data_IF_956214689514
#
_entry.id   IF_956214689514
#
_cell.length_a   1.000
_cell.length_b   1.000
_cell.length_c   1.000
_cell.angle_alpha   90.00
_cell.angle_beta   90.00
_cell.angle_gamma   90.00
#
_symmetry.space_group_name_H-M   'P 1'
#
loop_
_entity.id
_entity.type
_entity.pdbx_description
1 polymer ?
#
# COMPACT_ATOMS: atom_id res chain seq x y z
N UNK A 1 16.45 -14.65 18.82
CA UNK A 1 16.77 -14.06 16.94
C UNK A 1 16.38 -13.13 16.46
N UNK A 2 16.76 -12.16 15.73
CA UNK A 2 16.06 -10.94 14.89
C UNK A 2 15.42 -11.68 13.93
N UNK A 3 13.38 -11.55 13.82
CA UNK A 3 12.48 -11.60 12.94
C UNK A 3 13.32 -11.66 11.49
N UNK A 4 13.07 -12.18 10.52
CA UNK A 4 13.82 -12.38 9.02
C UNK A 4 12.34 -11.64 8.03
N UNK A 5 12.19 -11.20 7.44
CA UNK A 5 10.91 -10.28 6.79
C UNK A 5 11.27 -10.01 5.58
N UNK A 6 10.98 -10.56 4.45
CA UNK A 6 11.11 -10.17 2.82
C UNK A 6 10.10 -9.07 2.39
N UNK A 7 10.32 -8.10 1.94
CA UNK A 7 9.27 -7.27 1.36
C UNK A 7 9.89 -7.30 0.33
N UNK A 8 8.26 -7.45 -1.18
CA UNK A 8 8.80 -7.45 -2.49
C UNK A 8 7.77 -5.72 -2.80
N UNK A 9 8.23 -5.06 -3.44
CA UNK A 9 7.65 -4.17 -4.12
C UNK A 9 8.60 -2.57 -3.13
N UNK A 10 9.92 -3.27 -2.40
CA UNK A 10 10.62 -2.20 -1.63
C UNK A 10 10.69 -0.93 -1.97
N UNK A 11 11.05 -0.36 -2.97
CA UNK A 11 11.26 0.67 -3.73
C UNK A 11 9.74 1.81 -3.88
N UNK A 12 8.58 0.98 -3.88
CA UNK A 12 7.82 1.53 -4.02
C UNK A 12 7.06 2.49 -3.29
N UNK A 13 6.02 3.65 -2.86
CA UNK A 13 5.51 4.38 -1.48
C UNK A 13 5.03 3.54 -0.49
N UNK A 14 4.04 2.10 -0.38
CA UNK A 14 3.74 1.54 0.88
C UNK A 14 5.38 0.44 1.06
N UNK A 15 5.85 0.06 0.34
CA UNK A 15 7.36 -0.84 0.88
C UNK A 15 8.43 -0.01 1.12
N UNK A 16 9.13 1.68 0.72
CA UNK A 16 9.99 1.69 1.42
C UNK A 16 9.32 2.33 2.87
N UNK A 17 8.21 2.90 3.11
CA UNK A 17 8.05 3.14 4.65
C UNK A 17 8.27 1.99 5.75
N UNK A 18 7.17 0.19 4.90
CA UNK A 18 7.71 -0.71 5.69
C UNK A 18 8.77 -1.12 5.90
N UNK A 19 9.57 -0.65 5.06
CA UNK A 19 11.14 -1.28 5.30
C UNK A 19 11.79 -0.35 6.55
N UNK A 20 11.55 0.72 6.16
CA UNK A 20 12.30 1.97 7.50
C UNK A 20 11.59 1.67 8.92
N UNK A 21 10.36 1.19 8.83
CA UNK A 21 9.42 0.91 10.21
C UNK A 21 10.06 -0.33 10.45
N UNK A 22 10.71 -1.38 9.74
CA UNK A 22 11.08 -2.99 10.16
C UNK A 22 12.43 -2.81 10.43
N UNK A 23 13.05 -2.21 9.46
CA UNK A 23 14.76 -1.73 10.92
C UNK A 23 14.71 -0.72 11.87
N UNK A 24 13.13 0.35 11.86
CA UNK A 24 13.56 0.46 13.30
C UNK A 24 12.99 -0.47 14.46
N UNK A 25 12.73 -1.27 13.91
CA UNK A 25 11.94 -2.39 15.05
C UNK A 25 12.56 -3.51 15.08
N UNK A 26 13.82 -3.42 14.53
CA UNK A 26 15.03 -5.07 14.80
C UNK A 26 14.77 -5.73 14.34
N UNK A 27 13.68 -5.77 12.98
CA UNK A 27 13.51 -6.57 12.09
C UNK A 27 14.93 -6.95 10.88
N UNK A 28 15.08 -7.74 10.69
CA UNK A 28 16.17 -8.39 9.59
C UNK A 28 15.50 -7.95 8.36
N UNK A 29 15.76 -7.09 7.52
CA UNK A 29 15.18 -7.17 6.36
C UNK A 29 15.38 -7.64 4.85
N UNK A 30 14.82 -8.33 4.25
CA UNK A 30 15.20 -8.76 2.71
C UNK A 30 14.48 -8.41 1.96
N UNK A 31 14.63 -8.23 0.65
CA UNK A 31 13.89 -7.74 -0.36
C UNK A 31 13.97 -7.79 -1.59
N UNK A 32 13.27 -8.09 -3.03
CA UNK A 32 12.94 -8.35 -4.02
C UNK A 32 12.83 -6.39 -4.56
N UNK A 33 13.41 -6.58 -5.96
CA UNK A 33 13.74 -5.57 -6.75
C UNK A 33 13.66 -5.95 -8.20
N UNK A 34 13.34 -5.10 -8.86
CA UNK A 34 13.57 -5.52 -10.56
C UNK A 34 14.84 -4.47 -10.61
N UNK A 35 15.48 -5.00 -11.55
CA UNK A 35 17.26 -4.06 -11.71
C UNK A 35 16.69 -3.18 -12.21
N UNK A 36 15.98 -2.40 -12.94
CA UNK A 36 15.49 -1.24 -13.55
C UNK A 36 14.78 0.07 -12.59
N UNK A 37 14.63 -0.50 -11.10
CA UNK A 37 13.89 0.28 -10.02
C UNK A 37 14.65 1.05 -9.62
N UNK A 38 14.30 2.53 -9.63
CA UNK A 38 15.16 3.33 -8.42
C UNK A 38 14.67 3.41 -7.24
N UNK A 39 15.99 3.45 -6.41
CA UNK A 39 16.62 3.06 -5.26
C UNK A 39 16.26 4.33 -4.29
N UNK A 40 15.82 5.24 -5.03
CA UNK A 40 15.52 7.13 -4.64
C UNK A 40 14.94 6.91 -2.86
N UNK A 41 14.06 6.11 -2.66
CA UNK A 41 13.18 5.98 -1.72
C UNK A 41 13.87 5.01 -0.49
N UNK A 42 14.69 4.31 -0.55
CA UNK A 42 15.29 3.69 0.39
C UNK A 42 16.85 4.00 0.33
N UNK A 43 17.24 4.89 -0.29
CA UNK A 43 18.73 5.70 -0.40
C UNK A 43 19.44 5.49 1.04
N UNK A 44 18.53 6.30 2.17
CA UNK A 44 18.91 6.39 3.02
C UNK A 44 19.15 4.97 4.08
N UNK A 45 18.96 3.97 3.49
CA UNK A 45 18.84 2.78 4.34
C UNK A 45 19.16 1.41 3.79
N UNK A 46 19.94 1.62 2.36
CA UNK A 46 20.40 0.71 1.43
C UNK A 46 21.27 -0.11 1.91
N UNK A 47 21.85 -0.02 3.02
CA UNK A 47 23.17 -0.56 3.77
C UNK A 47 22.87 -1.45 4.50
N UNK A 48 21.58 -1.45 5.07
CA UNK A 48 20.86 -1.91 6.01
C UNK A 48 19.78 -3.05 6.02
N UNK A 49 19.52 -3.53 4.21
CA UNK A 49 18.87 -4.09 3.65
C UNK A 49 19.74 -4.94 2.59
N UNK A 50 19.07 -6.56 2.68
CA UNK A 50 19.51 -7.63 1.97
C UNK A 50 18.76 -7.11 0.58
N UNK A 51 19.69 -6.53 -0.40
CA UNK A 51 18.63 -6.23 -1.61
C UNK A 51 18.92 -7.66 -3.10
N UNK A 52 17.74 -8.36 -3.49
CA UNK A 52 18.31 -9.37 -4.58
C UNK A 52 17.03 -9.05 -5.79
N UNK A 53 17.40 -9.43 -6.54
CA UNK A 53 16.59 -9.36 -7.73
C UNK A 53 15.34 -10.15 -7.88
N UNK A 54 14.52 -9.86 -8.64
CA UNK A 54 13.28 -10.24 -8.60
C UNK A 54 13.62 -12.25 -9.36
N UNK A 55 14.01 -11.94 -10.45
CA UNK A 55 14.95 -13.33 -11.23
C UNK A 55 15.57 -14.39 -9.99
N UNK A 56 16.35 -13.92 -9.36
CA UNK A 56 16.35 -14.68 -7.93
C UNK A 56 15.54 -15.19 -6.79
N UNK A 57 14.91 -15.33 -6.88
CA UNK A 57 13.79 -15.57 -5.98
C UNK A 57 14.20 -17.35 -5.27
N UNK A 58 14.58 -18.07 -5.96
CA UNK A 58 14.77 -19.14 -5.48
C UNK A 58 16.77 -19.06 -5.09
N UNK A 59 17.44 -18.38 -5.74
CA UNK A 59 18.63 -18.49 -4.56
C UNK A 59 18.80 -17.37 -3.33
N UNK A 60 17.45 -16.36 -3.58
CA UNK A 60 17.20 -15.91 -2.46
C UNK A 60 16.85 -16.57 -0.80
N UNK A 61 16.07 -17.81 -1.02
CA UNK A 61 16.09 -18.75 0.09
C UNK A 61 16.66 -19.25 0.05
N UNK A 62 17.88 -19.71 -1.34
CA UNK A 62 18.82 -20.72 -0.53
C UNK A 62 20.64 -19.60 0.29
N UNK A 63 20.11 -19.14 0.09
CA UNK A 63 21.06 -18.12 0.43
C UNK A 63 20.74 -17.40 1.68
N UNK A 64 19.87 -16.97 2.06
CA UNK A 64 18.99 -16.20 3.19
C UNK A 64 18.90 -17.13 4.39
N UNK A 65 18.71 -18.35 4.55
CA UNK A 65 18.65 -18.69 5.35
C UNK A 65 16.32 -18.82 5.71
N UNK A 66 16.06 -19.00 7.11
CA UNK A 66 15.44 -19.32 7.28
C UNK A 66 14.46 -17.82 7.21
N UNK A 67 13.25 -17.39 6.38
CA UNK A 67 12.53 -15.97 6.42
C UNK A 67 11.56 -16.44 6.85
N UNK A 68 10.67 -15.61 8.13
CA UNK A 68 9.29 -15.83 8.73
C UNK A 68 8.28 -15.26 8.49
N UNK A 69 8.41 -13.86 7.95
CA UNK A 69 7.17 -13.71 7.03
C UNK A 69 7.68 -13.29 5.53
N UNK A 70 6.64 -12.95 4.93
CA UNK A 70 6.50 -12.12 3.73
C UNK A 70 5.43 -11.26 3.62
N UNK A 71 5.96 -9.72 3.24
CA UNK A 71 5.35 -8.68 3.08
C UNK A 71 5.14 -8.44 1.45
N UNK A 72 3.94 -8.69 1.00
CA UNK A 72 3.90 -8.41 -0.49
C UNK A 72 3.24 -7.22 -0.88
N UNK A 73 3.73 -6.29 -1.40
CA UNK A 73 3.12 -5.02 -1.76
C UNK A 73 3.58 -4.24 -3.04
N UNK A 74 4.56 -5.25 -3.68
CA UNK A 74 4.53 -4.77 -5.31
C UNK A 74 3.24 -5.28 -6.57
N UNK A 75 3.63 -4.08 -6.95
CA UNK A 75 2.34 -4.39 -7.94
C UNK A 75 2.29 -3.70 -8.90
N UNK A 76 1.52 -3.91 -9.81
CA UNK A 76 1.38 -3.16 -11.59
C UNK A 76 0.01 -2.50 -11.40
N UNK A 77 0.00 -1.19 -11.71
CA UNK A 77 -1.70 -0.59 -12.24
C UNK A 77 -1.90 -0.26 -13.36
N UNK A 78 -1.18 -0.68 -13.92
CA UNK A 78 -1.86 -0.61 -15.62
C UNK A 78 -2.04 1.24 -16.07
N UNK A 79 -1.41 1.71 -14.82
CA UNK A 79 -1.53 3.13 -15.19
C UNK A 79 -0.65 4.08 -16.65
N UNK A 80 0.39 3.26 -17.10
CA UNK A 80 0.91 3.85 -17.88
C UNK A 80 1.18 3.26 -19.08
N UNK A 81 0.21 3.00 -19.61
CA UNK A 81 -0.28 2.05 -20.72
C UNK A 81 0.67 0.44 -20.94
N UNK A 82 0.70 -0.15 -20.06
CA UNK A 82 1.15 -1.24 -19.65
C UNK A 82 -0.51 -2.44 -20.45
N UNK A 83 0.28 -3.51 -21.02
CA UNK A 83 -0.82 -4.49 -21.47
C UNK A 83 -1.27 -4.83 -20.23
N UNK A 84 -2.31 -5.47 -20.13
CA UNK A 84 -3.27 -6.51 -19.65
C UNK A 84 -2.46 -7.78 -19.24
N UNK A 85 -1.77 -8.24 -19.97
CA UNK A 85 -0.64 -9.29 -19.80
C UNK A 85 0.42 -9.13 -18.81
N UNK A 86 1.18 -7.93 -18.82
CA UNK A 86 2.09 -7.54 -18.17
C UNK A 86 1.47 -7.06 -16.60
N UNK A 87 0.12 -6.42 -16.35
CA UNK A 87 -0.24 -6.43 -15.09
C UNK A 87 -0.49 -8.16 -14.76
N UNK A 88 -1.42 -8.32 -15.33
CA UNK A 88 -1.42 -10.36 -14.53
C UNK A 88 -0.08 -11.01 -14.42
N UNK A 89 1.08 -10.75 -15.82
CA UNK A 89 2.45 -10.74 -14.77
C UNK A 89 3.15 -10.66 -13.86
N UNK A 90 3.01 -9.48 -13.84
CA UNK A 90 3.50 -8.41 -12.09
C UNK A 90 2.37 -8.85 -10.79
N UNK A 91 0.86 -9.34 -11.20
CA UNK A 91 -0.22 -9.11 -10.09
C UNK A 91 -0.05 -10.39 -9.59
N UNK A 92 -0.44 -11.78 -10.05
CA UNK A 92 -0.61 -12.98 -10.55
C UNK A 92 0.62 -13.73 -10.63
N UNK A 93 1.50 -13.66 -11.46
CA UNK A 93 2.65 -14.76 -11.91
C UNK A 93 3.30 -14.81 -10.51
N UNK A 94 3.99 -13.73 -10.44
CA UNK A 94 5.06 -12.70 -9.77
C UNK A 94 4.91 -13.55 -8.54
N UNK A 95 3.40 -12.79 -7.71
CA UNK A 95 3.39 -13.14 -6.48
C UNK A 95 3.03 -14.80 -6.03
N UNK A 96 2.67 -15.59 -7.28
CA UNK A 96 2.40 -17.04 -6.99
C UNK A 96 3.70 -17.65 -7.04
N UNK A 97 5.04 -17.33 -7.82
CA UNK A 97 6.36 -17.98 -7.76
C UNK A 97 6.55 -17.74 -6.20
N UNK A 98 6.48 -16.57 -5.73
CA UNK A 98 7.09 -15.74 -4.18
C UNK A 98 6.08 -17.03 -3.87
N UNK A 99 4.91 -17.05 -3.17
CA UNK A 99 4.08 -18.12 -2.52
C UNK A 99 4.41 -19.80 -2.92
N UNK A 100 4.59 -20.18 -3.86
CA UNK A 100 5.08 -21.61 -3.84
C UNK A 100 6.81 -21.75 -3.22
N UNK A 101 7.91 -20.45 -3.72
CA UNK A 101 8.88 -20.50 -3.29
C UNK A 101 9.01 -20.55 -1.45
N UNK A 102 8.19 -19.44 -0.99
CA UNK A 102 8.16 -19.13 0.21
C UNK A 102 7.65 -20.24 0.90
N UNK A 103 6.75 -21.26 0.63
CA UNK A 103 5.70 -22.53 1.10
C UNK A 103 7.03 -23.50 1.09
N UNK A 104 7.78 -23.47 -0.10
CA UNK A 104 9.34 -24.30 -0.06
C UNK A 104 9.82 -24.66 1.21
N UNK A 105 10.35 -23.07 1.23
CA UNK A 105 11.55 -22.31 2.59
C UNK A 105 10.69 -22.47 3.62
N UNK A 106 9.78 -22.28 4.13
CA UNK A 106 9.29 -23.09 5.37
C UNK A 106 8.87 -21.34 5.72
N UNK A 107 8.32 -20.70 5.21
CA UNK A 107 8.18 -19.25 5.37
C UNK A 107 6.74 -19.74 6.07
N UNK A 108 5.99 -19.14 7.39
CA UNK A 108 5.28 -19.28 7.99
C UNK A 108 4.02 -18.88 7.37
N UNK A 109 4.33 -16.89 7.12
CA UNK A 109 3.37 -15.72 6.70
C UNK A 109 3.63 -15.30 5.50
N UNK A 110 2.34 -15.29 4.81
CA UNK A 110 2.32 -14.30 4.07
C UNK A 110 1.50 -13.07 3.58
N UNK A 111 1.53 -11.68 4.11
CA UNK A 111 1.17 -10.66 3.91
C UNK A 111 0.83 -10.06 2.78
N UNK A 112 -0.49 -9.70 2.15
CA UNK A 112 -1.04 -9.64 0.50
C UNK A 112 -1.01 -7.91 0.95
N UNK A 113 -0.43 -6.96 0.77
CA UNK A 113 -1.36 -5.88 0.44
C UNK A 113 -2.06 -6.29 -1.10
N UNK A 114 -3.37 -5.54 -1.06
CA UNK A 114 -4.70 -5.93 -1.64
C UNK A 114 -5.79 -4.62 -1.84
N UNK A 115 -6.32 -4.31 -2.42
CA UNK A 115 -7.15 -3.49 -2.46
C UNK A 115 -8.34 -3.51 -2.10
N UNK A 116 -9.32 -2.33 -2.18
CA UNK A 116 -10.88 -2.30 -1.41
C UNK A 116 -11.72 -1.84 -3.21
N UNK A 117 -10.95 -1.69 -4.01
CA UNK A 117 -11.47 -1.30 -4.75
C UNK A 117 -12.31 -2.68 -5.85
N UNK A 118 -13.91 -2.72 -6.44
CA UNK A 118 -14.22 -3.42 -7.06
C UNK A 118 -13.56 -4.32 -8.09
N UNK A 119 -13.73 -5.47 -7.70
CA UNK A 119 -12.39 -6.62 -8.75
C UNK A 119 -12.88 -6.18 -10.47
N UNK A 120 -14.34 -5.84 -10.68
CA UNK A 120 -14.42 -5.78 -12.49
C UNK A 120 -13.98 -4.13 -12.64
N UNK A 121 -13.61 -3.12 -11.61
CA UNK A 121 -13.26 -2.37 -12.46
C UNK A 121 -12.16 -1.84 -13.09
N UNK A 122 -11.27 -2.72 -13.07
CA UNK A 122 -9.73 -2.42 -14.51
C UNK A 122 -9.23 -3.83 -14.14
N UNK A 123 -7.88 -4.05 -15.09
CA UNK A 123 -6.96 -5.14 -14.88
C UNK A 123 -6.53 -5.11 -13.67
N UNK A 124 -6.18 -4.04 -13.26
CA UNK A 124 -4.99 -3.99 -11.65
C UNK A 124 -6.51 -4.86 -10.95
N UNK A 125 -7.65 -4.20 -10.43
CA UNK A 125 -8.79 -4.75 -9.55
C UNK A 125 -8.78 -6.52 -9.38
N UNK A 126 -8.87 -6.52 -10.40
CA UNK A 126 -8.94 -7.94 -11.28
C UNK A 126 -7.65 -8.88 -10.77
N UNK A 127 -6.76 -8.56 -11.15
CA UNK A 127 -5.43 -9.07 -11.07
C UNK A 127 -5.16 -9.77 -9.15
N UNK A 128 -5.74 -8.29 -8.85
CA UNK A 128 -5.44 -8.68 -7.41
C UNK A 128 -6.68 -9.07 -6.48
N UNK A 129 -7.95 -9.53 -6.90
CA UNK A 129 -8.79 -10.66 -6.54
C UNK A 129 -8.44 -11.61 -6.87
N UNK A 130 -8.05 -12.27 -8.36
CA UNK A 130 -7.74 -13.87 -8.81
C UNK A 130 -6.37 -14.16 -7.74
N UNK A 131 -5.80 -12.94 -7.11
CA UNK A 131 -4.45 -13.72 -6.62
C UNK A 131 -4.78 -13.69 -5.22
N UNK A 132 -5.98 -13.14 -4.71
CA UNK A 132 -6.81 -13.16 -3.59
C UNK A 132 -7.29 -14.71 -3.90
N UNK A 133 -7.52 -15.33 -4.57
CA UNK A 133 -8.20 -16.76 -4.06
C UNK A 133 -7.19 -17.38 -4.42
N UNK A 134 -5.89 -17.41 -5.17
CA UNK A 134 -5.14 -18.38 -5.14
C UNK A 134 -3.86 -18.17 -3.76
N UNK A 135 -3.75 -17.25 -2.70
CA UNK A 135 -3.50 -16.88 -1.81
C UNK A 135 -4.90 -17.75 -0.76
N UNK A 136 -5.58 -17.56 -0.94
CA UNK A 136 -7.14 -18.52 0.05
C UNK A 136 -6.27 -19.75 -0.96
N UNK A 137 -6.53 -20.44 -1.92
CA UNK A 137 -6.41 -22.20 -1.95
C UNK A 137 -4.88 -22.49 -1.54
N UNK A 138 -3.98 -21.77 -1.35
CA UNK A 138 -2.56 -22.02 -1.22
C UNK A 138 -2.73 -22.36 0.83
N UNK A 139 -3.56 -21.37 1.21
CA UNK A 139 -3.48 -21.14 2.66
C UNK A 139 -3.95 -22.65 3.61
N UNK A 140 -5.16 -23.04 2.45
CA UNK A 140 -5.98 -24.06 3.06
C UNK A 140 -5.69 -25.71 2.76
N UNK A 141 -4.16 -25.32 1.69
CA UNK A 141 -3.62 -26.94 1.84
C UNK A 141 -2.26 -26.79 2.09
N UNK A 142 -1.38 -26.20 2.71
CA UNK A 142 -0.34 -25.80 3.01
C UNK A 142 -0.32 -25.21 3.91
N UNK A 143 1.38 -25.13 5.06
CA UNK A 143 1.30 -24.84 5.95
C UNK A 143 1.42 -23.37 6.40
N UNK A 144 1.75 -22.84 5.30
CA UNK A 144 1.55 -20.99 5.27
C UNK A 144 0.54 -20.24 5.65
N UNK A 145 0.37 -19.79 6.48
CA UNK A 145 -0.68 -19.00 6.67
C UNK A 145 -0.63 -17.41 5.66
N UNK A 146 -1.65 -16.76 5.03
CA UNK A 146 -1.88 -16.36 3.83
C UNK A 146 -2.91 -15.20 4.48
N UNK A 147 -2.20 -13.73 4.47
CA UNK A 147 -3.22 -12.78 5.27
C UNK A 147 -3.50 -11.65 4.42
N UNK A 148 -4.29 -11.24 4.12
CA UNK A 148 -4.84 -10.02 3.20
C UNK A 148 -5.40 -9.02 4.01
N UNK A 149 -4.34 -8.12 3.48
CA UNK A 149 -4.61 -6.82 3.81
C UNK A 149 -5.50 -5.47 2.56
N UNK A 150 -6.60 -5.06 2.67
CA UNK A 150 -7.27 -4.51 1.64
C UNK A 150 -6.51 -3.08 2.57
N UNK A 151 -6.14 -2.10 1.02
CA UNK A 151 -5.77 -1.14 1.65
C UNK A 151 -6.99 0.09 1.22
N UNK A 152 -7.16 1.14 1.85
CA UNK A 152 -8.07 2.57 1.42
C UNK A 152 -7.31 3.51 0.88
N UNK A 153 -7.68 4.68 0.68
CA UNK A 153 -7.04 5.42 -0.58
C UNK A 153 -6.05 6.19 0.68
N UNK A 154 -4.24 5.40 0.45
CA UNK A 154 -3.30 5.89 1.33
C UNK A 154 -2.98 7.52 0.80
N UNK A 155 -2.85 8.05 1.58
CA UNK A 155 -1.94 9.37 1.31
C UNK A 155 -0.70 9.29 2.06
N UNK A 156 0.53 10.47 2.09
CA UNK A 156 1.38 10.96 2.94
C UNK A 156 2.53 11.17 1.92
N UNK A 157 3.98 12.22 2.61
CA UNK A 157 4.86 12.75 1.57
C UNK A 157 5.80 11.73 1.06
N UNK A 158 5.67 12.34 -0.37
CA UNK A 158 6.60 11.51 -1.07
C UNK A 158 5.84 10.55 -1.67
N UNK A 159 4.72 10.66 -1.91
CA UNK A 159 4.16 9.53 -2.72
C UNK A 159 3.62 10.29 -4.16
N UNK A 160 3.58 9.33 -5.14
CA UNK A 160 3.21 9.15 -6.56
C UNK A 160 2.85 10.13 -7.00
N UNK A 161 2.65 11.28 -7.77
CA UNK A 161 2.02 12.90 -7.79
C UNK A 161 0.80 12.72 -8.69
N UNK A 162 0.82 11.34 -9.24
CA UNK A 162 -0.07 11.06 -10.54
C UNK A 162 -1.68 10.47 -9.85
N UNK A 163 -0.88 10.30 -8.11
CA UNK A 163 -1.80 9.90 -7.22
C UNK A 163 -2.74 11.10 -7.09
N UNK A 164 -4.16 10.97 -6.98
CA UNK A 164 -5.09 12.61 -6.35
C UNK A 164 -4.81 13.33 -5.20
N UNK A 165 -4.66 12.41 -4.27
CA UNK A 165 -4.16 13.24 -3.31
C UNK A 165 -2.90 13.90 -3.45
N UNK A 166 -1.66 13.50 -3.43
CA UNK A 166 -0.40 13.90 -4.02
C UNK A 166 -0.74 15.25 -5.16
N UNK A 167 -1.76 15.06 -6.20
CA UNK A 167 -2.05 15.96 -6.96
C UNK A 167 -2.72 17.34 -6.67
N UNK A 168 -3.61 17.02 -5.65
CA UNK A 168 -4.45 18.10 -5.41
C UNK A 168 -3.46 18.77 -4.39
N UNK A 169 -2.34 17.69 -3.53
CA UNK A 169 -1.76 18.58 -2.78
C UNK A 169 -0.48 19.56 -3.02
N UNK A 170 0.07 18.80 -3.82
CA UNK A 170 1.21 19.55 -5.19
C UNK A 170 0.54 20.80 -5.66
N UNK A 171 -0.73 20.87 -6.47
CA UNK A 171 -1.27 21.59 -7.42
C UNK A 171 -1.46 22.99 -6.41
N UNK A 172 -2.35 22.90 -5.03
CA UNK A 172 -2.28 23.73 -4.13
C UNK A 172 -1.40 24.13 -3.20
N UNK A 173 -0.04 23.96 -3.26
CA UNK A 173 1.55 24.24 -2.58
C UNK A 173 1.69 25.39 -3.73
N UNK A 174 1.83 24.89 -4.97
CA UNK A 174 2.38 25.31 -6.34
C UNK A 174 1.80 26.38 -7.03
N UNK A 175 0.12 26.77 -6.34
CA UNK A 175 -0.41 28.06 -6.49
C UNK A 175 -1.31 27.71 -8.02
N UNK A 176 -1.51 26.47 -8.98
CA UNK A 176 -1.72 26.24 -9.84
C UNK A 176 -2.47 27.21 -10.39
N UNK A 177 -3.33 28.15 -11.47
CA UNK A 177 -4.14 29.04 -11.52
C UNK A 177 -6.04 28.01 -11.71
N UNK A 178 -5.62 27.09 -11.77
CA UNK A 178 -7.14 26.32 -11.56
C UNK A 178 -6.76 24.47 -11.48
N UNK A 179 -7.81 24.20 -10.54
CA UNK A 179 -8.16 22.88 -10.59
C UNK A 179 -9.43 22.41 -10.85
N UNK A 180 -9.17 21.73 -12.13
CA UNK A 180 -10.86 21.46 -12.42
C UNK A 180 -11.19 19.90 -11.81
N UNK A 181 -12.54 19.68 -10.99
CA UNK A 181 -12.57 18.99 -10.28
C UNK A 181 -14.58 18.19 -10.23
N UNK A 182 -14.31 16.98 -10.31
CA UNK A 182 -15.25 16.57 -10.32
C UNK A 182 -16.48 17.32 -9.26
N UNK A 183 -18.11 16.82 -9.44
CA UNK A 183 -19.07 17.87 -8.21
C UNK A 183 -18.05 17.42 -6.92
N UNK A 184 -17.20 16.39 -6.87
CA UNK A 184 -16.66 15.79 -5.61
C UNK A 184 -17.65 15.35 -3.90
N UNK A 185 -18.83 14.84 -4.81
CA UNK A 185 -19.71 13.89 -3.89
C UNK A 185 -19.18 12.90 -3.05
N UNK A 186 -18.48 12.14 -4.15
CA UNK A 186 -18.01 10.87 -4.00
C UNK A 186 -16.86 10.56 -2.57
N UNK A 187 -17.34 10.05 -1.52
CA UNK A 187 -17.11 9.62 -0.44
C UNK A 187 -15.38 8.31 -0.22
N UNK A 188 -14.85 8.84 0.03
CA UNK A 188 -13.13 8.02 0.38
C UNK A 188 -12.64 7.76 1.78
N UNK A 189 -12.28 7.16 2.21
CA UNK A 189 -11.56 6.50 3.43
C UNK A 189 -10.13 7.06 3.24
N UNK A 190 -10.35 8.30 3.55
CA UNK A 190 -8.39 8.80 3.19
C UNK A 190 -7.66 8.04 4.59
N UNK A 191 -6.07 7.62 3.86
CA UNK A 191 -5.74 6.91 5.48
C UNK A 191 -4.13 7.31 5.31
N UNK A 192 -3.48 7.91 6.18
CA UNK A 192 -2.08 8.82 6.30
C UNK A 192 -1.38 7.10 6.39
N UNK A 193 -0.20 7.35 5.60
CA UNK A 193 1.12 6.39 5.35
C UNK A 193 1.30 5.58 7.18
N UNK A 194 1.26 6.28 7.97
CA UNK A 194 1.92 6.08 9.30
C UNK A 194 0.75 5.34 9.73
N UNK A 195 -0.38 5.63 9.83
CA UNK A 195 -1.30 4.27 10.33
C UNK A 195 -1.50 3.86 9.90
N UNK A 196 -1.26 3.21 8.00
CA UNK A 196 -1.36 2.42 7.36
C UNK A 196 0.17 1.43 8.00
N UNK A 197 1.34 1.79 8.01
CA UNK A 197 2.41 1.12 8.59
C UNK A 197 2.32 0.78 10.06
N UNK A 198 1.48 1.63 10.89
CA UNK A 198 0.81 0.60 12.35
C UNK A 198 0.15 -0.44 12.90
N UNK A 199 -0.41 -0.13 11.47
CA UNK A 199 -1.55 -1.64 11.37
C UNK A 199 -0.56 -2.82 10.39
N UNK A 200 0.35 -2.48 9.84
CA UNK A 200 1.74 -4.14 9.32
C UNK A 200 2.19 -4.17 11.00
N UNK A 201 2.42 -3.17 11.53
CA UNK A 201 3.63 -3.56 12.28
C UNK A 201 2.57 -4.25 13.67
N UNK A 202 1.53 -3.75 14.14
CA UNK A 202 0.42 -4.31 14.54
C UNK A 202 0.15 -6.12 14.20
N UNK A 203 0.07 -6.43 13.01
CA UNK A 203 -0.22 -7.47 12.41
C UNK A 203 1.41 -8.15 12.24
N UNK A 204 1.95 -7.77 12.39
CA UNK A 204 3.47 -8.84 12.30
C UNK A 204 3.74 -9.32 14.09
N UNK A 205 3.39 -7.86 14.89
CA UNK A 205 3.21 -8.95 16.47
C UNK A 205 2.41 -9.83 16.66
N UNK A 206 1.10 -9.54 16.03
CA UNK A 206 -0.01 -10.93 16.43
C UNK A 206 0.18 -12.30 15.74
N UNK A 207 1.36 -11.84 14.76
CA UNK A 207 1.49 -13.47 13.45
C UNK A 207 1.51 -14.46 14.51
N UNK A 208 2.09 -14.57 15.62
CA UNK A 208 2.84 -15.63 16.53
C UNK A 208 1.39 -15.88 17.33
N UNK A 209 0.31 -15.00 17.46
CA UNK A 209 -0.74 -15.38 18.54
C UNK A 209 -2.23 -15.94 17.51
N UNK A 210 -2.25 -14.75 16.42
CA UNK A 210 -2.97 -15.58 15.18
C UNK A 210 -3.04 -16.83 14.75
N UNK A 211 -3.38 -18.16 14.78
CA UNK A 211 -3.70 -19.43 14.02
C UNK A 211 -4.21 -19.42 13.13
N UNK A 212 -5.47 -18.44 12.69
CA UNK A 212 -6.00 -18.60 11.32
C UNK A 212 -5.16 -18.97 9.99
N UNK A 213 -5.19 -19.73 9.34
CA UNK A 213 -4.82 -19.65 7.69
C UNK A 213 -5.01 -18.75 7.07
N UNK A 214 -6.00 -18.25 6.92
CA UNK A 214 -6.57 -17.11 6.35
C UNK A 214 -7.38 -16.01 7.07
N UNK A 215 -7.02 -14.96 6.78
CA UNK A 215 -7.16 -14.01 7.32
C UNK A 215 -7.44 -12.86 6.09
N UNK A 216 -8.39 -12.00 6.39
CA UNK A 216 -8.49 -10.44 5.58
C UNK A 216 -8.41 -9.15 6.66
N UNK A 217 -7.98 -8.43 6.61
CA UNK A 217 -7.68 -7.03 6.77
C UNK A 217 -8.03 -5.73 6.30
N UNK A 218 -9.30 -4.60 6.77
CA UNK A 218 -8.95 -3.91 6.06
C UNK A 218 -8.55 -2.90 7.10
N UNK A 219 -8.09 -2.15 5.93
CA UNK A 219 -6.92 -0.77 6.70
C UNK A 219 -7.41 0.57 6.32
N UNK A 220 -7.67 1.21 7.03
CA UNK A 220 -8.66 2.66 6.62
C UNK A 220 -8.78 3.33 8.20
N UNK A 221 -9.30 4.29 8.03
CA UNK A 221 -9.50 5.14 9.05
C UNK A 221 -10.88 4.68 9.57
N UNK A 222 -11.83 4.22 9.21
CA UNK A 222 -13.36 3.47 9.11
C UNK A 222 -14.41 4.84 9.22
N UNK A 223 -13.63 5.86 8.44
CA UNK A 223 -14.38 7.17 8.38
C UNK A 223 -14.04 7.61 6.64
N UNK A 224 -14.91 8.02 6.10
CA UNK A 224 -15.41 8.71 5.05
C UNK A 224 -15.76 9.97 4.50
N UNK A 225 -14.93 10.66 4.17
CA UNK A 225 -15.39 12.48 3.93
C UNK A 225 -15.32 12.20 2.29
N UNK A 226 -15.87 13.53 1.82
CA UNK A 226 -16.00 13.85 0.17
C UNK A 226 -14.87 14.40 -0.38
N UNK A 227 -14.88 13.71 -1.51
CA UNK A 227 -13.19 14.52 -2.07
C UNK A 227 -13.18 15.96 -2.28
N UNK A 228 -14.74 16.82 -1.66
CA UNK A 228 -14.44 17.96 -2.04
C UNK A 228 -14.21 18.49 -0.69
N UNK A 229 -14.28 17.71 0.66
CA UNK A 229 -13.88 18.19 1.46
C UNK A 229 -12.65 17.53 1.99
N UNK A 230 -12.19 16.63 1.17
CA UNK A 230 -10.39 16.73 1.58
C UNK A 230 -9.78 18.10 0.48
N UNK A 231 -10.46 18.48 -0.60
CA UNK A 231 -9.82 19.41 -1.73
C UNK A 231 -9.45 20.58 -0.98
N UNK A 232 -11.48 20.76 -0.23
CA UNK A 232 -11.40 22.01 0.25
C UNK A 232 -10.29 22.40 1.53
N UNK A 233 -10.01 21.42 2.61
CA UNK A 233 -9.30 21.09 3.35
C UNK A 233 -7.68 21.16 2.88
N UNK A 234 -7.36 20.64 1.99
CA UNK A 234 -5.57 20.93 1.81
C UNK A 234 -5.69 22.08 1.07
N UNK A 235 -6.85 22.84 0.39
CA UNK A 235 -7.02 23.97 0.01
C UNK A 235 -6.47 25.34 1.07
N UNK A 236 -7.27 24.40 2.00
CA UNK A 236 -7.40 25.88 3.26
C UNK A 236 -5.98 25.95 3.89
N UNK A 237 -5.16 24.10 4.54
CA UNK A 237 -4.37 23.93 4.89
C UNK A 237 -2.90 24.70 4.30
N UNK A 238 -2.93 24.81 2.98
CA UNK A 238 -1.43 25.31 2.21
C UNK A 238 -2.03 26.42 2.12
N UNK A 239 -2.97 26.70 2.81
CA UNK A 239 -3.18 28.68 2.39
C UNK A 239 -3.24 29.27 0.28
N UNK A 240 -3.58 28.01 -0.14
CA UNK A 240 -3.45 28.49 -1.42
C UNK A 240 -4.19 29.55 -2.26
N UNK A 241 -4.17 29.75 -3.46
CA UNK A 241 -4.83 30.81 -4.53
C UNK A 241 -5.41 30.32 -5.72
N UNK A 242 -4.98 28.74 -5.95
CA UNK A 242 -5.40 27.99 -6.74
C UNK A 242 -7.49 28.33 -7.01
N UNK A 243 -7.71 28.64 -8.19
CA UNK A 243 -8.91 28.44 -8.29
C UNK A 243 -9.52 27.23 -8.46
N UNK A 244 -10.68 26.44 -7.52
CA UNK A 244 -11.22 25.16 -7.30
C UNK A 244 -12.46 25.28 -7.95
N UNK A 245 -12.56 24.92 -9.39
CA UNK A 245 -14.06 24.55 -10.28
C UNK A 245 -14.51 22.90 -9.95
N UNK A 246 -15.25 22.78 -9.30
CA UNK A 246 -15.58 22.25 -9.12
C UNK A 246 -17.22 21.83 -9.87
N UNK A 247 -17.52 20.30 -10.12
CA UNK A 247 -18.33 20.05 -11.12
C UNK A 247 -17.91 19.77 -12.83
N UNK A 248 -16.61 20.79 -12.97
CA UNK A 248 -16.03 21.10 -14.53
C UNK A 248 -16.11 19.69 -15.17
N UNK A 249 -15.39 18.93 -14.23
CA UNK A 249 -15.52 17.24 -14.83
C UNK A 249 -16.44 16.05 -14.32
N UNK A 250 -16.79 15.79 -15.60
CA UNK A 250 -17.62 14.41 -15.05
C UNK A 250 -17.47 13.25 -14.23
N UNK A 251 -18.12 12.77 -13.53
CA UNK A 251 -18.08 11.36 -13.12
C UNK A 251 -17.89 10.11 -13.95
N UNK A 252 -16.70 9.28 -13.59
CA UNK A 252 -16.07 8.13 -14.60
C UNK A 252 -17.41 7.59 -14.48
N UNK A 253 -17.54 6.46 -15.76
CA UNK A 253 -18.12 5.26 -15.19
C UNK A 253 -17.89 4.02 -14.25
N UNK A 254 -19.24 3.96 -13.56
CA UNK A 254 -19.43 3.12 -12.61
C UNK A 254 -18.62 4.13 -11.63
N UNK A 255 -18.33 5.36 -11.09
CA UNK A 255 -17.92 5.56 -10.04
C UNK A 255 -18.52 5.47 -8.45
N UNK A 256 -17.70 4.52 -7.81
CA UNK A 256 -18.12 4.37 -6.26
C UNK A 256 -18.07 5.35 -5.46
N UNK A 257 -19.58 5.95 -4.90
CA UNK A 257 -19.86 6.97 -4.13
C UNK A 257 -19.24 6.96 -3.07
N UNK A 258 -19.36 5.85 -2.59
CA UNK A 258 -18.82 5.27 -0.92
C UNK A 258 -17.72 4.46 -0.80
N UNK A 259 -16.67 4.52 -0.35
CA UNK A 259 -15.76 3.72 0.35
C UNK A 259 -15.24 3.94 1.50
N UNK A 260 -15.11 2.85 2.75
CA UNK A 260 -15.13 2.73 3.97
C UNK A 260 -14.89 1.57 4.75
N UNK A 261 -13.54 1.43 5.11
CA UNK A 261 -12.88 0.38 6.18
C UNK A 261 -13.80 -0.22 7.00
N UNK A 262 -13.90 -1.19 7.02
CA UNK A 262 -14.50 -2.20 8.09
C UNK A 262 -13.17 -2.76 8.71
N UNK A 263 -13.14 -1.82 9.87
CA UNK A 263 -11.78 -1.46 10.96
C UNK A 263 -11.83 -2.76 11.93
N UNK A 264 -13.02 -3.47 12.18
CA UNK A 264 -13.31 -4.33 12.97
C UNK A 264 -12.17 -5.12 13.93
N UNK A 265 -11.42 -6.12 13.00
CA UNK A 265 -10.45 -7.25 12.95
C UNK A 265 -9.97 -6.53 13.33
N UNK A 266 -9.03 -5.09 12.50
CA UNK A 266 -7.78 -4.86 13.38
C UNK A 266 -8.03 -3.96 14.77
N UNK A 267 -9.07 -3.43 14.99
CA UNK A 267 -9.86 -3.07 16.36
C UNK A 267 -9.58 -4.13 17.25
N UNK A 268 -10.11 -5.29 17.35
CA UNK A 268 -9.77 -6.67 17.95
C UNK A 268 -8.66 -6.64 18.53
N UNK A 269 -7.46 -6.09 17.70
CA UNK A 269 -6.03 -6.49 17.52
C UNK A 269 -5.34 -5.54 18.53
N UNK A 270 -6.39 -4.45 18.95
CA UNK A 270 -5.53 -3.36 19.67
C UNK A 270 -5.19 -1.94 18.65
N UNK A 271 -5.40 -1.84 17.59
CA UNK A 271 -4.93 -1.55 16.55
C UNK A 271 -5.86 -0.16 16.47
N UNK A 272 -5.55 1.44 16.57
CA UNK A 272 -6.10 2.15 16.08
C UNK A 272 -5.61 3.31 15.60
N UNK A 273 -5.84 4.42 14.31
CA UNK A 273 -5.54 5.50 14.09
C UNK A 273 -4.39 5.96 15.05
N UNK A 274 -3.54 6.81 14.91
CA UNK A 274 -2.58 7.67 15.51
C UNK A 274 -2.81 9.35 15.36
N UNK A 275 -3.57 9.79 14.49
CA UNK A 275 -3.48 10.71 14.00
C UNK A 275 -5.19 11.12 13.32
N UNK A 276 -5.91 12.01 13.46
CA UNK A 276 -6.71 12.74 13.03
C UNK A 276 -6.71 13.09 11.66
N UNK A 277 -7.43 13.18 10.90
CA UNK A 277 -7.07 13.59 9.45
C UNK A 277 -6.79 14.71 9.03
N UNK A 278 -6.88 15.33 9.99
CA UNK A 278 -6.40 17.39 8.99
C UNK A 278 -4.83 17.55 9.93
N UNK A 279 -5.02 16.64 11.27
CA UNK A 279 -3.66 16.83 11.99
C UNK A 279 -2.49 15.55 10.68
N UNK A 280 -2.82 14.56 10.33
CA UNK A 280 -2.02 13.36 9.50
C UNK A 280 -1.89 14.17 7.90
N UNK A 281 -2.55 15.11 7.75
CA UNK A 281 -2.76 16.34 6.16
C UNK A 281 -1.85 17.14 6.38
N UNK A 282 -2.01 17.72 7.33
CA UNK A 282 -0.67 19.01 7.75
C UNK A 282 0.60 18.31 7.71
N UNK A 283 0.76 17.14 8.67
CA UNK A 283 2.06 16.64 8.72
C UNK A 283 2.28 16.40 7.23
N UNK A 284 1.58 15.98 6.23
CA UNK A 284 2.12 15.58 4.65
C UNK A 284 2.39 16.51 4.42
N UNK A 285 1.69 18.40 4.00
CA UNK A 285 1.53 19.36 3.55
C UNK A 285 3.11 19.61 4.42
N UNK A 286 3.25 20.07 5.16
CA UNK A 286 4.85 19.98 5.89
C UNK A 286 5.86 19.68 5.39
N UNK A 287 5.66 18.57 4.81
CA UNK A 287 6.89 17.91 4.37
C UNK A 287 6.89 17.68 3.38
N UNK A 288 5.64 17.78 2.11
CA UNK A 288 5.87 18.16 0.52
C UNK A 288 6.39 19.55 0.41
N UNK A 289 5.96 20.92 1.17
CA UNK A 289 6.76 22.13 1.29
C UNK A 289 7.87 22.28 1.37
N UNK A 290 8.85 21.52 2.32
CA UNK A 290 10.17 21.29 2.43
C UNK A 290 10.81 20.61 0.63
N UNK A 291 10.48 19.79 0.20
CA UNK A 291 10.85 19.25 -1.25
C UNK A 291 10.47 20.55 -2.81
N UNK A 292 9.71 21.29 -2.30
CA UNK A 292 9.59 22.70 -3.66
C UNK A 292 10.58 23.67 -3.18
#
# INVERSE_FOLDING_TARGET
MRKRVLITGITGFLGSHLAKALLAHDYEVFALKRAASSLSRIESIINDINLYDIDDIDSLFRKCGKIDTIIHTATCYGRNNEKVSDVFAANIEFPLRLLEAGNHAGVETFLNADTTLNKYLNPYSLSKNQFLELGKFFSMRKKMRFWNVKLQYIYGPNDDPSKFSAYVINSCLENISELKLTKGEQKRDFIHIDDVISAYMCLLREVDNLNNSFVEFEVGTGHSISIREFVETVHRLTNSRTLLTFGSLPYRDGEVMQSKANTTALKALGWHCLNDFETALNMTIEQERVNI
#
